data_IF_475379945411
#
_entry.id   IF_475379945411
#
_cell.length_a   1.000
_cell.length_b   1.000
_cell.length_c   1.000
_cell.angle_alpha   90.00
_cell.angle_beta   90.00
_cell.angle_gamma   90.00
#
_symmetry.space_group_name_H-M   'P 1'
#
loop_
_entity.id
_entity.type
_entity.pdbx_description
1 polymer ?
#
# COMPACT_ATOMS: atom_id res chain seq x y z
N UNK A 1 -13.87 -6.10 11.27
CA UNK A 1 -14.48 -5.18 11.70
C UNK A 1 -14.47 -4.01 10.21
N UNK A 2 -15.51 -2.98 10.26
CA UNK A 2 -15.53 -2.17 9.19
C UNK A 2 -15.67 -0.66 9.12
N UNK A 3 -15.08 -0.16 8.48
CA UNK A 3 -14.49 1.28 9.20
C UNK A 3 -15.04 2.38 7.66
N UNK A 4 -15.13 3.78 7.83
CA UNK A 4 -15.36 4.60 6.56
C UNK A 4 -14.17 5.70 7.10
N UNK A 5 -12.76 6.11 5.98
CA UNK A 5 -12.07 6.72 6.59
C UNK A 5 -11.69 7.70 5.38
N UNK A 6 -12.36 8.68 5.60
CA UNK A 6 -11.52 10.30 5.12
C UNK A 6 -10.39 10.81 5.36
N UNK A 7 -9.56 10.92 4.66
CA UNK A 7 -8.23 11.93 3.96
C UNK A 7 -7.87 12.60 3.39
N UNK A 8 -8.04 13.87 4.18
CA UNK A 8 -7.46 15.04 3.18
C UNK A 8 -6.53 15.43 3.38
N UNK A 9 -5.69 14.50 1.65
CA UNK A 9 -3.97 14.83 1.28
C UNK A 9 -3.85 15.97 0.62
N UNK A 10 -2.74 16.34 1.00
CA UNK A 10 -2.04 17.87 0.02
C UNK A 10 -1.01 17.74 -1.20
N UNK A 11 -1.65 18.38 -1.74
CA UNK A 11 -0.12 18.34 -3.26
C UNK A 11 0.10 20.07 -3.55
N UNK A 12 0.83 19.95 -3.89
CA UNK A 12 1.75 21.24 -4.00
C UNK A 12 2.85 21.45 -4.65
N UNK A 13 3.64 22.31 -4.87
CA UNK A 13 5.08 22.14 -5.78
C UNK A 13 6.32 21.11 -5.26
N UNK A 14 6.08 20.90 -4.22
CA UNK A 14 7.03 19.80 -3.40
C UNK A 14 6.46 18.49 -3.46
N UNK A 15 5.47 17.99 -3.09
CA UNK A 15 4.75 17.03 -3.24
C UNK A 15 3.59 17.27 -4.77
N UNK A 16 3.65 16.08 -5.58
CA UNK A 16 2.54 15.57 -6.80
C UNK A 16 1.90 14.71 -6.37
N UNK A 17 2.02 13.55 -5.59
CA UNK A 17 1.66 12.28 -5.69
C UNK A 17 0.57 12.32 -4.21
N UNK A 18 -0.49 11.00 -3.36
CA UNK A 18 -1.04 10.83 -2.72
C UNK A 18 -0.77 9.15 -2.53
N UNK A 19 -0.16 8.86 -1.36
CA UNK A 19 -0.61 7.02 -1.70
C UNK A 19 -1.80 6.82 -1.32
N UNK A 20 -2.53 5.80 -1.88
CA UNK A 20 -3.95 5.56 -1.16
C UNK A 20 -4.13 4.23 -0.03
N UNK A 21 -4.76 4.18 0.61
CA UNK A 21 -4.95 2.71 1.49
C UNK A 21 -4.71 1.54 0.93
N UNK A 22 -3.88 0.81 1.42
CA UNK A 22 -3.29 -0.41 0.54
C UNK A 22 -4.67 -1.35 0.96
N UNK A 23 -5.04 -2.03 -0.51
CA UNK A 23 -5.81 -3.35 -0.13
C UNK A 23 -4.77 -4.74 -0.61
N UNK A 24 -5.05 -5.26 0.99
CA UNK A 24 -4.00 -6.60 1.26
C UNK A 24 -5.05 -7.83 1.58
N UNK A 25 -4.98 -8.47 0.09
CA UNK A 25 -6.01 -9.93 0.45
C UNK A 25 -5.39 -10.77 1.55
N UNK A 26 -6.77 -11.00 2.27
CA UNK A 26 -6.86 -11.71 3.38
C UNK A 26 -6.40 -10.87 4.64
N UNK A 27 -6.18 -9.54 4.99
CA UNK A 27 -6.02 -9.13 5.83
C UNK A 27 -7.17 -7.57 5.61
N UNK A 28 -7.01 -6.95 4.39
CA UNK A 28 -7.75 -5.43 5.04
C UNK A 28 -8.02 -5.49 3.43
N UNK A 29 -9.01 -5.28 3.26
CA UNK A 29 -9.95 -5.04 1.83
C UNK A 29 -10.21 -3.07 1.80
N UNK A 30 -9.94 -2.51 0.73
CA UNK A 30 -10.28 -1.37 0.44
C UNK A 30 -10.99 -1.32 -0.29
N UNK A 31 -11.91 -0.36 -0.80
CA UNK A 31 -13.03 -0.05 -1.60
C UNK A 31 -12.59 1.53 -1.57
N UNK A 32 -12.36 2.55 -2.44
CA UNK A 32 -12.42 4.14 -2.81
C UNK A 32 -13.99 4.59 -3.13
N UNK A 33 -15.09 4.79 -1.85
CA UNK A 33 -16.04 5.60 -2.42
C UNK A 33 -16.21 6.58 -3.32
N UNK A 34 -15.40 7.72 -2.84
CA UNK A 34 -14.99 8.93 -3.69
C UNK A 34 -13.76 9.35 -3.42
N UNK A 35 -13.71 10.08 -5.00
CA UNK A 35 -12.27 11.10 -4.78
C UNK A 35 -12.67 12.32 -5.40
N UNK A 36 -12.26 13.51 -4.86
CA UNK A 36 -12.42 14.93 -4.99
C UNK A 36 -12.14 15.29 -6.78
N UNK A 37 -10.69 14.66 -6.82
CA UNK A 37 -9.70 15.01 -8.04
C UNK A 37 -9.26 14.24 -8.31
N UNK A 38 -9.53 13.67 -9.71
CA UNK A 38 -8.96 12.30 -9.99
C UNK A 38 -7.55 12.76 -10.55
N UNK A 39 -6.73 11.71 -10.00
CA UNK A 39 -5.18 11.61 -10.75
C UNK A 39 -4.99 11.45 -12.29
N UNK A 40 -3.91 12.42 -12.26
CA UNK A 40 -3.18 12.17 -13.67
C UNK A 40 -3.26 10.40 -14.17
N UNK A 41 -1.97 10.04 -13.21
CA UNK A 41 -2.08 8.59 -13.61
C UNK A 41 -1.79 7.47 -12.06
N UNK A 42 -1.72 6.25 -11.88
CA UNK A 42 -1.42 5.83 -11.07
C UNK A 42 -0.01 4.67 -11.12
N UNK A 43 0.46 4.42 -10.52
CA UNK A 43 1.47 3.37 -9.67
C UNK A 43 1.73 2.99 -8.84
N UNK A 44 1.97 1.34 -9.13
CA UNK A 44 1.71 0.66 -8.13
C UNK A 44 4.27 0.60 -7.17
N UNK A 45 4.30 0.52 -6.76
CA UNK A 45 5.64 0.81 -5.80
C UNK A 45 5.54 -0.87 -5.76
N UNK A 46 7.38 -1.32 -5.13
CA UNK A 46 8.08 -2.28 -5.01
C UNK A 46 6.65 -3.10 -3.74
N UNK A 47 6.73 -2.21 -2.90
CA UNK A 47 5.93 -2.47 -1.80
C UNK A 47 4.50 -2.89 -1.60
N UNK A 48 3.72 -2.77 -2.94
CA UNK A 48 2.86 -2.66 -3.26
C UNK A 48 1.61 -1.49 -3.12
N UNK A 49 2.05 -0.33 -2.57
CA UNK A 49 1.51 0.75 -2.03
C UNK A 49 1.05 1.31 -3.39
N UNK A 50 -0.29 2.01 -3.56
CA UNK A 50 -0.52 2.75 -4.66
C UNK A 50 -1.14 3.96 -4.59
N UNK A 51 0.00 4.42 -5.85
CA UNK A 51 0.30 5.89 -5.67
C UNK A 51 -0.36 6.43 -6.68
N UNK A 52 -1.50 7.83 -6.25
CA UNK A 52 -1.79 8.78 -6.79
C UNK A 52 -1.08 9.92 -7.42
N UNK A 53 -0.84 10.41 -8.36
CA UNK A 53 0.52 11.05 -9.09
C UNK A 53 -0.64 12.31 -9.77
N UNK A 54 -0.22 13.46 -9.37
CA UNK A 54 -0.75 14.91 -9.78
C UNK A 54 0.25 15.44 -10.53
N UNK A 55 -0.36 16.71 -10.99
CA UNK A 55 0.29 17.60 -12.07
C UNK A 55 0.53 18.46 -10.47
N UNK A 56 2.25 19.03 -10.22
CA UNK A 56 2.79 20.00 -9.05
C UNK A 56 1.64 21.07 -9.45
N UNK A 57 1.42 22.14 -8.43
CA UNK A 57 0.36 22.97 -8.23
C UNK A 57 1.17 23.98 -7.59
N UNK A 58 1.03 25.46 -8.20
CA UNK A 58 1.68 26.48 -7.88
C UNK A 58 1.19 26.94 -6.39
N UNK A 59 -0.36 26.31 -6.13
CA UNK A 59 -1.03 26.54 -5.18
C UNK A 59 -1.37 25.40 -4.06
N UNK A 60 -1.28 25.46 -2.90
CA UNK A 60 -1.57 24.35 -2.11
C UNK A 60 -3.32 23.98 -2.64
N UNK A 61 -3.23 22.67 -2.73
CA UNK A 61 -4.76 22.00 -3.02
C UNK A 61 -4.88 20.74 -2.18
N UNK A 62 -6.02 20.60 -2.05
CA UNK A 62 -6.54 19.36 -1.09
C UNK A 62 -7.23 18.29 -1.61
N UNK A 63 -7.12 17.26 -1.84
CA UNK A 63 -7.42 16.05 -2.56
C UNK A 63 -7.78 15.27 -1.51
N UNK A 64 -9.36 14.96 -1.05
CA UNK A 64 -10.28 14.63 -0.63
C UNK A 64 -10.37 12.78 -1.00
N UNK A 65 -10.11 11.52 0.07
CA UNK A 65 -10.15 10.84 -0.51
C UNK A 65 -11.10 10.34 0.79
N UNK A 66 -12.21 9.55 0.17
CA UNK A 66 -13.54 8.49 1.09
C UNK A 66 -13.25 6.65 0.85
N UNK A 67 -12.90 6.48 2.23
CA UNK A 67 -12.46 4.64 1.83
C UNK A 67 -13.36 4.33 2.45
N UNK A 68 -14.26 2.82 2.22
CA UNK A 68 -14.52 1.58 3.21
C UNK A 68 -13.83 0.87 3.39
N UNK A 69 -13.09 0.22 4.37
CA UNK A 69 -12.19 -0.27 4.70
C UNK A 69 -12.63 -1.38 5.60
N UNK A 70 -12.46 -2.56 5.23
CA UNK A 70 -12.98 -4.07 5.88
C UNK A 70 -11.47 -4.09 6.08
N UNK A 71 -11.56 -4.74 7.66
CA UNK A 71 -10.56 -5.71 8.61
C UNK A 71 -10.72 -6.92 8.82
N UNK A 72 -10.08 -8.10 8.84
CA UNK A 72 -11.06 -9.57 8.98
C UNK A 72 -9.54 -10.34 9.30
N UNK A 73 -8.46 -10.23 9.90
CA UNK A 73 -7.66 -10.74 9.96
C UNK A 73 -6.02 -10.26 10.38
N UNK A 74 -4.99 -11.14 10.62
CA UNK A 74 -3.70 -10.99 10.89
C UNK A 74 -2.83 -11.37 9.97
N UNK A 75 -3.00 -12.42 9.18
CA UNK A 75 -1.74 -12.76 8.28
C UNK A 75 -2.59 -12.67 6.68
N UNK A 76 -1.44 -12.29 5.98
CA UNK A 76 -1.87 -12.08 4.21
C UNK A 76 -1.55 -13.74 3.90
N UNK A 77 -1.80 -14.23 2.85
CA UNK A 77 -1.22 -15.50 2.09
C UNK A 77 -0.76 -14.93 0.86
N UNK A 78 -0.18 -14.03 0.81
CA UNK A 78 -0.16 -13.20 -0.83
C UNK A 78 1.27 -14.10 -1.01
N UNK A 79 1.65 -14.40 -2.10
CA UNK A 79 2.26 -15.00 -2.58
C UNK A 79 3.38 -13.82 -3.13
N UNK A 80 4.03 -13.22 -2.36
CA UNK A 80 4.82 -12.15 -2.56
C UNK A 80 6.16 -12.59 -3.85
N UNK A 81 6.01 -12.10 -4.96
CA UNK A 81 7.37 -12.53 -5.74
C UNK A 81 8.84 -12.15 -4.95
N UNK A 82 10.03 -12.22 -5.03
CA UNK A 82 10.79 -11.58 -5.12
C UNK A 82 11.12 -10.48 -3.66
N UNK A 83 11.70 -11.41 -2.43
CA UNK A 83 11.58 -10.36 -1.27
C UNK A 83 12.75 -10.42 -0.70
N UNK A 84 14.05 -11.04 -1.61
CA UNK A 84 15.16 -10.58 -1.61
C UNK A 84 15.85 -9.51 -0.94
N UNK A 85 15.01 -7.75 -1.63
CA UNK A 85 15.19 -6.96 -1.15
C UNK A 85 15.07 -6.59 0.55
N UNK A 86 13.98 -7.06 0.84
CA UNK A 86 13.59 -7.18 2.25
C UNK A 86 14.30 -7.56 3.24
N UNK A 87 15.51 -8.11 3.13
CA UNK A 87 16.49 -8.25 3.89
C UNK A 87 18.19 -7.66 3.65
N UNK A 88 17.66 -6.82 2.87
CA UNK A 88 19.09 -5.41 2.89
C UNK A 88 18.89 -4.80 3.41
N UNK A 89 20.50 -4.55 3.72
CA UNK A 89 20.23 -3.17 5.15
C UNK A 89 19.71 -1.71 3.74
N UNK A 90 19.24 -0.97 4.90
CA UNK A 90 18.46 0.08 3.99
C UNK A 90 18.83 0.99 5.36
N UNK A 91 19.05 2.89 4.95
CA UNK A 91 18.93 3.34 6.22
C UNK A 91 18.80 3.37 7.49
N UNK A 92 17.72 3.58 7.76
CA UNK A 92 17.23 3.81 9.19
C UNK A 92 16.63 1.90 10.07
N UNK A 93 17.34 0.82 8.76
CA UNK A 93 17.46 -0.56 9.12
C UNK A 93 18.46 -1.08 8.86
N UNK A 94 19.32 -0.49 8.86
CA UNK A 94 20.89 -1.11 8.56
C UNK A 94 21.19 -1.98 9.50
N UNK A 95 21.13 -3.53 9.01
CA UNK A 95 21.24 -4.62 10.24
C UNK A 95 23.17 -4.53 10.11
N UNK A 96 23.97 -4.07 9.62
CA UNK A 96 25.19 -3.99 9.23
C UNK A 96 26.06 -2.65 10.56
N UNK A 97 25.37 -2.16 10.84
CA UNK A 97 25.54 -0.95 11.90
C UNK A 97 24.60 -0.93 12.90
N UNK A 98 23.93 -1.39 12.85
CA UNK A 98 22.29 -1.24 13.89
C UNK A 98 22.63 -2.16 14.84
N UNK A 99 23.08 -3.03 14.57
CA UNK A 99 22.80 -4.28 15.97
C UNK A 99 24.13 -4.42 16.45
N UNK A 100 24.42 -4.62 17.34
CA UNK A 100 25.91 -5.06 18.06
C UNK A 100 25.89 -6.91 17.60
N UNK A 101 27.40 -7.14 16.83
CA UNK A 101 27.86 -8.56 16.10
C UNK A 101 27.29 -9.32 16.83
N UNK A 102 27.61 -9.54 18.25
CA UNK A 102 26.73 -10.52 19.04
C UNK A 102 25.52 -10.73 19.16
N UNK A 103 24.18 -10.15 18.39
CA UNK A 103 23.65 -10.41 18.46
C UNK A 103 22.95 -10.53 17.44
N UNK A 104 23.37 -10.66 16.40
CA UNK A 104 22.90 -11.62 14.82
C UNK A 104 23.89 -13.07 14.82
N UNK A 105 24.78 -13.12 16.28
CA UNK A 105 26.11 -14.50 15.81
C UNK A 105 25.00 -15.52 17.19
N UNK A 106 24.19 -14.81 17.53
CA UNK A 106 23.80 -15.51 18.97
C UNK A 106 22.36 -16.03 18.40
N UNK A 107 21.20 -15.32 17.62
CA UNK A 107 20.68 -15.21 17.52
C UNK A 107 20.25 -15.50 16.24
N UNK A 108 21.28 -15.75 14.80
CA UNK A 108 21.56 -16.11 13.88
C UNK A 108 21.75 -17.60 13.61
N UNK A 109 20.96 -18.39 14.78
CA UNK A 109 20.98 -20.19 14.05
C UNK A 109 20.18 -20.37 13.29
N UNK A 110 21.05 -20.74 12.27
CA UNK A 110 20.65 -21.23 11.10
C UNK A 110 19.42 -22.30 10.63
N UNK A 111 19.16 -22.79 12.11
CA UNK A 111 18.09 -24.46 12.47
C UNK A 111 17.02 -23.82 12.88
N UNK A 112 16.96 -22.59 13.69
CA UNK A 112 15.71 -21.76 13.99
C UNK A 112 14.34 -21.53 12.83
N UNK A 113 13.33 -22.28 13.23
CA UNK A 113 12.54 -21.50 12.45
C UNK A 113 12.20 -20.15 12.30
N UNK A 114 11.66 -19.48 11.02
CA UNK A 114 11.54 -17.93 11.53
C UNK A 114 10.45 -17.08 12.34
N UNK A 115 9.34 -17.91 12.47
CA UNK A 115 8.47 -17.54 13.63
C UNK A 115 9.39 -17.59 14.92
N UNK A 116 10.37 -18.36 15.72
CA UNK A 116 11.43 -18.23 16.56
C UNK A 116 12.28 -17.53 16.25
N UNK A 117 13.18 -17.31 15.04
CA UNK A 117 13.91 -15.85 14.55
C UNK A 117 13.14 -14.73 15.27
N UNK A 118 11.46 -14.57 14.71
CA UNK A 118 11.02 -13.29 14.91
C UNK A 118 10.27 -13.19 16.36
N UNK A 119 10.05 -14.21 17.12
CA UNK A 119 10.14 -14.09 18.55
C UNK A 119 10.88 -13.89 19.44
N UNK A 120 12.22 -14.07 19.04
CA UNK A 120 13.53 -14.35 19.79
C UNK A 120 13.64 -12.54 19.73
N UNK A 121 13.61 -12.19 18.37
CA UNK A 121 14.12 -10.59 17.57
C UNK A 121 12.83 -9.57 18.88
N UNK A 122 11.98 -10.20 18.47
CA UNK A 122 10.46 -9.18 19.20
C UNK A 122 10.82 -8.81 20.70
N UNK A 123 11.00 -10.09 21.72
CA UNK A 123 11.27 -10.39 22.90
C UNK A 123 12.08 -9.38 23.52
N UNK A 124 13.51 -9.27 22.62
CA UNK A 124 14.92 -8.90 22.55
C UNK A 124 13.99 -7.08 22.72
N UNK A 125 13.86 -6.78 21.34
CA UNK A 125 13.51 -5.18 21.02
C UNK A 125 12.13 -4.79 22.57
N UNK A 126 11.65 -5.55 23.12
CA UNK A 126 10.64 -5.09 23.78
C UNK A 126 11.55 -5.20 25.64
N UNK A 127 12.72 -5.91 25.62
CA UNK A 127 13.32 -6.21 27.03
C UNK A 127 14.19 -4.64 26.28
N UNK A 128 14.82 -4.36 25.32
CA UNK A 128 15.85 -3.34 25.24
C UNK A 128 15.40 -1.78 25.52
N UNK A 129 14.60 -1.96 24.63
CA UNK A 129 13.81 0.05 24.49
C UNK A 129 13.02 -0.14 25.79
N UNK A 130 12.49 1.24 25.93
CA UNK A 130 11.86 2.20 26.90
C UNK A 130 10.70 2.60 26.61
N UNK A 131 9.70 2.55 26.64
CA UNK A 131 8.55 3.57 25.80
C UNK A 131 8.93 5.24 26.46
N UNK A 132 9.00 6.08 26.00
CA UNK A 132 8.88 7.52 25.98
C UNK A 132 7.84 8.62 25.71
N UNK A 133 6.80 8.84 26.44
CA UNK A 133 5.97 9.84 25.76
C UNK A 133 6.46 11.35 25.63
N UNK A 134 7.33 11.43 26.29
CA UNK A 134 8.07 12.84 26.02
C UNK A 134 9.02 13.23 25.32
N UNK A 135 9.14 11.85 24.15
CA UNK A 135 9.76 12.37 22.90
C UNK A 135 8.83 12.68 21.71
N UNK A 136 7.49 11.95 21.84
CA UNK A 136 6.14 12.76 20.99
C UNK A 136 6.34 14.39 21.13
N UNK A 137 6.89 14.85 20.11
CA UNK A 137 6.54 16.09 19.60
C UNK A 137 5.91 15.60 18.11
N UNK A 138 5.06 15.47 17.67
CA UNK A 138 4.74 15.62 16.63
C UNK A 138 4.63 16.28 15.37
N UNK A 139 5.61 17.73 16.24
CA UNK A 139 5.56 18.37 14.96
C UNK A 139 7.20 18.17 14.27
N UNK A 140 7.94 17.72 14.60
CA UNK A 140 9.53 16.90 14.66
C UNK A 140 9.67 15.54 15.27
N UNK A 141 9.49 14.64 14.44
CA UNK A 141 10.24 13.47 14.99
C UNK A 141 11.79 13.04 14.29
N UNK A 142 12.80 13.23 14.83
CA UNK A 142 14.26 12.76 14.16
C UNK A 142 14.18 11.51 14.94
N UNK A 143 13.97 10.49 13.28
CA UNK A 143 13.97 9.41 13.75
C UNK A 143 15.04 8.97 13.07
N UNK A 144 16.21 8.33 14.38
CA UNK A 144 17.40 8.34 14.30
C UNK A 144 18.07 6.69 13.77
N UNK A 145 16.88 5.81 13.44
CA UNK A 145 17.45 5.01 13.16
C UNK A 145 17.98 3.33 14.34
N UNK A 146 18.06 2.17 13.49
CA UNK A 146 18.44 1.13 14.44
C UNK A 146 20.11 1.60 14.88
N UNK A 147 20.76 2.22 13.65
CA UNK A 147 22.07 2.72 13.97
C UNK A 147 21.87 3.18 14.95
N UNK A 148 21.78 4.29 15.35
CA UNK A 148 22.19 5.21 16.68
C UNK A 148 21.57 5.22 17.89
N UNK A 149 20.30 4.01 18.09
CA UNK A 149 19.54 3.44 19.02
C UNK A 149 20.84 2.71 19.65
N UNK A 150 21.74 1.87 19.22
CA UNK A 150 22.80 1.36 19.63
C UNK A 150 23.77 2.10 19.86
N UNK A 151 24.32 3.08 19.02
CA UNK A 151 25.92 3.67 18.93
C UNK A 151 25.83 4.70 20.27
N UNK A 152 24.54 5.21 20.47
CA UNK A 152 24.29 5.80 21.99
C UNK A 152 23.28 5.17 22.79
N UNK A 153 23.46 3.92 22.97
CA UNK A 153 22.75 3.69 24.17
C UNK A 153 21.54 4.23 24.79
N UNK A 154 21.18 4.50 23.04
CA UNK A 154 19.75 5.43 23.97
C UNK A 154 18.22 4.13 23.26
N UNK A 155 17.68 4.24 25.25
CA UNK A 155 16.31 3.09 24.96
C UNK A 155 15.52 4.11 25.15
N UNK A 156 15.34 5.11 25.15
CA UNK A 156 14.17 6.00 25.24
C UNK A 156 13.55 5.76 23.61
N UNK A 157 12.17 5.42 23.32
CA UNK A 157 11.95 4.55 22.00
C UNK A 157 10.43 5.56 21.86
N UNK A 158 10.00 5.54 20.36
CA UNK A 158 8.65 5.68 20.56
C UNK A 158 8.22 4.59 19.16
N UNK A 159 7.05 4.51 18.57
CA UNK A 159 6.94 3.63 17.62
C UNK A 159 7.74 3.42 16.28
N UNK A 160 8.83 4.33 16.15
CA UNK A 160 9.46 4.15 15.04
C UNK A 160 10.91 3.76 15.60
N UNK A 161 11.00 3.90 17.00
CA UNK A 161 12.40 3.18 17.17
C UNK A 161 12.04 1.79 17.12
N UNK A 162 10.99 0.94 17.81
CA UNK A 162 10.95 0.02 18.06
C UNK A 162 10.70 -0.79 16.65
N UNK A 163 9.63 -0.32 15.83
CA UNK A 163 9.61 -0.91 14.19
C UNK A 163 11.49 -1.00 13.81
N UNK A 164 11.73 0.16 13.91
CA UNK A 164 13.50 0.40 13.18
C UNK A 164 14.27 -0.86 13.80
N UNK A 165 14.17 -0.85 15.09
CA UNK A 165 15.26 -2.27 15.76
C UNK A 165 14.98 -3.18 15.22
N UNK A 166 13.34 -3.31 14.92
CA UNK A 166 12.93 -5.22 15.08
C UNK A 166 13.06 -5.30 13.39
N UNK A 167 13.01 -4.42 12.65
CA UNK A 167 13.10 -4.43 10.80
C UNK A 167 14.39 -4.97 10.62
N UNK A 168 15.80 -4.20 11.75
CA UNK A 168 16.65 -4.39 11.62
C UNK A 168 17.53 -5.65 11.75
N UNK A 169 16.73 -6.09 13.01
CA UNK A 169 17.02 -7.43 13.45
C UNK A 169 16.70 -8.40 12.26
N UNK A 170 15.49 -8.54 12.14
CA UNK A 170 14.52 -9.29 11.24
C UNK A 170 15.27 -9.65 9.97
N UNK A 171 16.13 -8.81 9.68
CA UNK A 171 16.52 -8.51 8.40
C UNK A 171 17.60 -9.00 8.37
N UNK A 172 18.69 -8.85 9.35
CA UNK A 172 19.61 -9.26 9.92
C UNK A 172 20.04 -10.76 10.46
N UNK A 173 18.39 -11.15 10.37
CA UNK A 173 18.59 -13.09 10.46
C UNK A 173 18.06 -13.32 9.67
N UNK A 174 18.32 -13.11 8.29
CA UNK A 174 17.07 -13.17 6.92
C UNK A 174 15.97 -13.25 6.66
N UNK A 175 15.29 -12.70 8.14
CA UNK A 175 13.96 -12.70 7.75
C UNK A 175 13.11 -11.62 6.68
N UNK A 176 12.73 -11.70 5.74
CA UNK A 176 12.17 -10.57 5.22
C UNK A 176 10.99 -9.81 6.19
N UNK A 177 11.37 -8.65 6.25
CA UNK A 177 10.38 -7.50 6.95
C UNK A 177 10.45 -5.85 6.38
N UNK A 178 9.55 -5.60 6.88
CA UNK A 178 8.91 -3.75 6.07
C UNK A 178 8.08 -3.16 7.21
N UNK A 179 8.30 -1.74 7.47
CA UNK A 179 7.29 -1.15 8.54
C UNK A 179 5.74 -0.77 7.64
N UNK A 180 4.98 -0.95 8.72
CA UNK A 180 3.47 -0.81 8.44
C UNK A 180 3.30 0.73 8.72
N UNK A 181 2.94 1.72 7.89
CA UNK A 181 2.10 2.85 8.96
C UNK A 181 0.97 3.01 8.88
N UNK A 182 0.55 3.53 9.83
CA UNK A 182 -1.21 3.64 10.05
C UNK A 182 -2.06 4.26 11.25
N UNK A 183 -2.99 3.68 11.82
CA UNK A 183 -3.65 3.99 12.58
C UNK A 183 -4.37 2.74 13.41
N UNK A 184 -4.65 3.40 14.80
CA UNK A 184 -5.15 2.42 15.55
C UNK A 184 -6.33 2.92 15.97
N UNK A 185 -7.45 2.35 16.11
CA UNK A 185 -9.17 2.54 15.90
C UNK A 185 -9.86 1.94 16.51
N UNK A 186 -10.03 2.89 17.85
CA UNK A 186 -10.81 1.64 19.02
C UNK A 186 -12.09 2.60 19.39
N UNK A 187 -12.39 3.66 18.79
CA UNK A 187 -13.59 4.35 18.55
C UNK A 187 -13.00 5.69 17.48
N UNK A 188 -14.85 5.85 17.11
CA UNK A 188 -14.40 6.89 16.09
C UNK A 188 -13.14 7.95 16.70
N UNK A 189 -12.46 8.60 15.55
CA UNK A 189 -11.52 9.51 15.86
C UNK A 189 -11.21 10.44 14.38
N UNK A 190 -11.00 11.62 15.17
CA UNK A 190 -10.23 12.35 14.24
C UNK A 190 -9.02 13.09 14.39
N UNK A 191 -7.89 12.72 13.55
CA UNK A 191 -6.61 12.74 14.26
C UNK A 191 -5.74 13.37 13.04
N UNK A 192 -4.82 14.08 13.45
CA UNK A 192 -3.74 15.03 12.51
C UNK A 192 -3.03 13.55 11.87
N UNK A 193 -3.17 13.80 10.43
CA UNK A 193 -2.18 12.59 9.96
C UNK A 193 -0.85 12.38 10.33
N UNK A 194 -0.14 13.21 10.75
CA UNK A 194 0.79 13.56 11.37
C UNK A 194 1.60 12.45 12.81
N UNK A 195 0.08 12.01 13.30
CA UNK A 195 0.09 11.29 14.70
C UNK A 195 0.03 9.99 14.19
N UNK A 196 0.52 9.32 13.29
CA UNK A 196 0.77 8.23 13.02
C UNK A 196 1.36 6.87 13.64
N UNK A 197 0.77 5.87 13.82
CA UNK A 197 1.43 4.77 14.34
C UNK A 197 2.21 3.92 13.53
N UNK A 198 3.46 3.56 13.75
CA UNK A 198 4.24 2.44 13.09
C UNK A 198 4.27 1.05 13.38
N UNK A 199 4.39 0.18 13.11
CA UNK A 199 4.34 -1.63 13.60
C UNK A 199 5.13 -2.09 12.60
N UNK A 200 5.40 -3.29 12.54
CA UNK A 200 6.11 -4.52 11.65
C UNK A 200 5.26 -5.78 11.03
N UNK A 201 5.41 -6.02 9.73
CA UNK A 201 5.15 -7.14 8.81
C UNK A 201 6.50 -7.85 8.50
N UNK A 202 6.20 -9.45 9.12
CA UNK A 202 7.65 -10.17 8.85
C UNK A 202 6.59 -11.22 7.99
N UNK A 203 7.93 -12.06 6.87
CA UNK A 203 7.40 -12.95 5.98
C UNK A 203 7.52 -14.77 6.89
N UNK A 204 6.82 -15.43 7.04
CA UNK A 204 7.05 -16.42 7.03
C UNK A 204 6.68 -17.52 6.30
N UNK A 205 7.01 -18.18 5.40
CA UNK A 205 6.86 -19.02 4.54
C UNK A 205 6.17 -18.01 3.28
N UNK A 206 5.22 -18.11 3.24
CA UNK A 206 4.16 -17.49 2.01
C UNK A 206 3.37 -16.59 3.35
N UNK A 207 3.81 -16.20 4.43
CA UNK A 207 2.49 -15.47 5.06
C UNK A 207 3.12 -14.05 5.46
N UNK A 208 2.61 -12.95 5.17
CA UNK A 208 2.74 -11.76 5.92
C UNK A 208 2.64 -11.84 7.42
N UNK A 209 2.68 -12.21 8.15
CA UNK A 209 2.64 -11.82 9.73
C UNK A 209 3.05 -10.14 9.99
N UNK A 210 1.27 -9.65 11.08
CA UNK A 210 1.85 -8.13 11.47
C UNK A 210 2.55 -8.35 12.98
N UNK A 211 3.29 -7.75 14.06
CA UNK A 211 3.54 -7.41 14.90
C UNK A 211 3.65 -6.18 15.73
N UNK A 212 3.33 -5.85 16.68
CA UNK A 212 3.54 -4.71 16.85
C UNK A 212 4.20 -4.54 18.93
N UNK A 213 5.67 -4.05 18.44
CA UNK A 213 6.37 -3.96 19.90
C UNK A 213 6.17 -2.70 20.83
N UNK A 214 5.26 -1.78 20.04
CA UNK A 214 4.77 -0.53 21.05
C UNK A 214 3.91 -0.55 21.56
N UNK A 215 2.80 -1.24 21.06
CA UNK A 215 1.73 -1.79 21.57
C UNK A 215 1.60 -2.78 22.65
N UNK A 216 2.34 -3.28 22.90
CA UNK A 216 3.05 -4.69 23.52
C UNK A 216 3.53 -4.17 24.86
N UNK A 217 4.34 -3.21 24.89
CA UNK A 217 5.62 -2.68 25.71
C UNK A 217 3.92 -1.62 26.68
N UNK A 218 3.46 -0.74 26.27
CA UNK A 218 2.50 0.04 26.32
C UNK A 218 1.22 -0.36 27.09
N UNK A 219 0.57 -1.31 26.87
CA UNK A 219 -1.12 -1.89 26.87
C UNK A 219 -0.55 -2.97 27.62
N UNK A 220 0.50 -4.17 27.82
CA UNK A 220 0.76 -5.17 28.25
C UNK A 220 0.14 -6.36 27.78
N UNK A 221 -0.67 -6.05 26.09
CA UNK A 221 -1.41 -7.16 25.76
C UNK A 221 -0.32 -7.74 24.41
N UNK A 222 -0.33 -9.28 24.11
CA UNK A 222 0.43 -9.53 23.22
C UNK A 222 0.18 -10.09 22.07
N UNK A 223 0.64 -8.59 21.33
CA UNK A 223 0.79 -8.11 20.12
C UNK A 223 1.52 -9.02 19.31
N UNK A 224 2.48 -10.06 19.38
CA UNK A 224 3.17 -10.80 18.76
C UNK A 224 2.33 -11.59 18.27
N UNK A 225 1.11 -12.42 18.89
CA UNK A 225 0.40 -13.46 18.81
C UNK A 225 -0.93 -13.36 18.48
N UNK A 226 -1.52 -11.93 19.04
CA UNK A 226 -2.99 -11.76 18.95
C UNK A 226 -3.40 -10.26 18.73
N UNK A 227 -2.79 -10.57 17.84
CA UNK A 227 -2.73 -8.63 16.70
C UNK A 227 -4.08 -8.31 16.36
N UNK A 228 -4.86 -7.49 16.61
CA UNK A 228 -5.94 -6.64 16.98
C UNK A 228 -6.95 -6.73 15.55
N UNK A 229 -8.03 -5.98 15.50
CA UNK A 229 -8.47 -5.69 13.95
C UNK A 229 -9.09 -3.95 13.99
N UNK A 230 -8.35 -3.15 14.78
CA UNK A 230 -8.00 -1.98 15.06
C UNK A 230 -6.77 -1.23 14.28
N UNK A 231 -6.33 -1.68 13.94
CA UNK A 231 -4.98 -1.59 13.12
C UNK A 231 -5.82 -1.57 11.62
N UNK A 232 -5.23 -0.33 11.51
CA UNK A 232 -5.81 0.24 9.63
C UNK A 232 -4.07 0.44 9.36
N UNK A 233 -3.88 -0.29 8.13
CA UNK A 233 -2.48 -0.37 7.36
C UNK A 233 -3.17 1.38 6.50
N UNK A 234 -2.19 1.99 6.53
CA UNK A 234 -2.56 3.45 5.37
C UNK A 234 -1.38 3.49 4.62
N UNK A 235 0.31 2.65 4.69
CA UNK A 235 1.16 2.97 4.16
C UNK A 235 1.92 1.65 4.73
N UNK A 236 2.93 0.99 3.33
CA UNK A 236 4.32 -0.31 4.01
C UNK A 236 5.08 0.30 3.21
N UNK A 237 6.33 0.25 3.80
CA UNK A 237 7.98 0.34 3.18
C UNK A 237 8.58 -0.81 3.76
N UNK A 238 9.18 -1.30 2.79
CA UNK A 238 9.88 -1.84 2.63
C UNK A 238 11.44 -1.70 1.66
N UNK A 239 10.79 -0.94 0.54
CA UNK A 239 12.13 -0.78 -0.25
C UNK A 239 13.60 0.14 0.46
N UNK A 240 12.70 1.60 0.89
CA UNK A 240 13.05 2.37 0.96
C UNK A 240 12.50 2.67 2.65
N UNK A 241 13.39 3.16 3.75
CA UNK A 241 12.96 3.44 5.04
C UNK A 241 11.95 5.20 5.50
N UNK A 242 11.88 5.64 4.17
CA UNK A 242 11.59 6.98 4.00
C UNK A 242 10.85 7.43 3.24
N UNK A 243 10.80 6.47 2.27
CA UNK A 243 9.64 6.64 0.95
C UNK A 243 9.11 5.91 0.57
N UNK A 244 7.41 5.61 -0.28
CA UNK A 244 7.27 6.75 -0.34
C UNK A 244 6.75 7.44 1.21
N UNK A 245 6.62 8.81 0.89
CA UNK A 245 5.50 9.47 2.26
C UNK A 245 4.65 9.70 2.40
N UNK A 246 4.21 9.11 3.53
CA UNK A 246 2.75 9.35 3.66
C UNK A 246 2.30 10.75 3.87
N UNK A 247 1.00 11.02 2.51
CA UNK A 247 0.09 12.25 3.39
C UNK A 247 0.90 12.37 4.50
N UNK A 248 0.54 14.18 5.29
CA UNK A 248 1.19 14.58 5.69
C UNK A 248 2.12 14.62 7.19
N UNK A 249 3.51 14.02 6.44
CA UNK A 249 4.58 14.18 7.28
C UNK A 249 5.42 15.40 6.39
N UNK A 250 5.13 16.10 5.80
CA UNK A 250 5.91 16.82 5.15
C UNK A 250 4.88 18.33 5.45
N UNK A 251 3.91 18.76 5.94
CA UNK A 251 3.52 20.09 6.27
C UNK A 251 3.97 21.33 6.70
N UNK A 252 5.49 21.68 6.57
CA UNK A 252 5.89 22.58 6.68
C UNK A 252 4.89 23.97 6.73
N UNK A 253 3.64 24.00 6.20
CA UNK A 253 2.54 25.14 5.78
C UNK A 253 1.21 24.37 6.39
N UNK A 254 0.46 25.64 6.75
CA UNK A 254 -0.20 25.89 7.49
C UNK A 254 -1.88 25.24 7.82
N UNK A 255 -1.55 24.17 6.55
CA UNK A 255 -2.74 23.10 6.32
C UNK A 255 -2.17 21.73 6.56
N UNK A 256 -2.85 21.22 8.15
CA UNK A 256 -2.58 19.50 7.98
C UNK A 256 -3.51 19.04 7.33
N UNK A 257 -3.00 17.99 6.94
CA UNK A 257 -3.53 16.64 6.22
C UNK A 257 -4.13 16.36 7.35
N UNK A 258 -5.52 15.65 7.64
CA UNK A 258 -6.35 15.00 8.61
C UNK A 258 -6.85 13.75 7.77
N UNK A 259 -6.97 13.02 8.73
CA UNK A 259 -7.32 11.35 8.47
C UNK A 259 -8.82 11.36 9.88
N UNK A 260 -10.00 11.75 9.16
CA UNK A 260 -11.02 11.30 10.31
C UNK A 260 -11.87 9.82 9.73
N UNK A 261 -12.05 8.77 11.05
CA UNK A 261 -12.61 7.25 10.83
C UNK A 261 -13.25 7.35 11.63
N UNK A 262 -14.22 6.61 11.07
CA UNK A 262 -16.20 6.23 11.72
C UNK A 262 -16.05 4.38 11.62
N UNK A 263 -16.16 4.25 12.65
CA UNK A 263 -16.15 2.26 12.99
C UNK A 263 -17.90 2.42 12.67
N UNK A 264 -18.01 1.50 11.54
CA UNK A 264 -19.42 1.00 10.54
C UNK A 264 -19.99 -0.26 11.64
N UNK A 265 -21.46 -0.14 11.17
CA UNK A 265 -22.05 -1.55 11.98
C UNK A 265 -21.88 -2.66 10.39
N UNK A 266 -21.97 -3.52 10.83
CA UNK A 266 -21.41 -4.82 10.12
C UNK A 266 -22.22 -4.67 8.88
N UNK A 267 -23.09 -4.22 8.72
CA UNK A 267 -23.73 -3.88 7.29
C UNK A 267 -23.22 -2.85 6.53
N UNK A 268 -22.85 -3.33 5.13
CA UNK A 268 -21.93 -1.96 4.13
C UNK A 268 -22.81 -3.02 2.83
N UNK A 269 -23.49 -1.59 2.67
CA UNK A 269 -24.23 -2.41 1.45
C UNK A 269 -23.00 -1.83 -0.03
N UNK A 270 -22.15 -2.89 -0.81
CA UNK A 270 -21.41 -2.47 -1.35
C UNK A 270 -22.01 -2.67 -2.41
N UNK A 271 -21.31 -1.63 -3.59
CA UNK A 271 -21.95 -1.43 -4.85
C UNK A 271 -20.68 -2.45 -5.48
N UNK A 272 -21.19 -2.40 -6.99
CA UNK A 272 -20.24 -3.80 -7.76
C UNK A 272 -19.21 -2.43 -8.23
N UNK A 273 -18.09 -2.89 -8.14
CA UNK A 273 -17.03 -2.44 -9.04
C UNK A 273 -17.40 -3.03 -10.34
N UNK A 274 -17.12 -1.87 -11.56
CA UNK A 274 -17.62 -2.77 -12.80
C UNK A 274 -16.40 -2.26 -13.56
N UNK A 275 -15.62 -3.41 -14.44
CA UNK A 275 -14.01 -3.15 -15.50
C UNK A 275 -15.21 -2.88 -16.64
N UNK A 276 -14.64 -1.97 -17.68
CA UNK A 276 -15.28 -2.26 -19.27
C UNK A 276 -14.03 -3.11 -20.13
N UNK A 277 -14.97 -4.45 -20.73
CA UNK A 277 -14.14 -5.05 -21.43
C UNK A 277 -14.34 -5.41 -22.87
N UNK A 278 -12.84 -5.72 -23.52
CA UNK A 278 -13.63 -4.75 -25.06
C UNK A 278 -12.25 -6.81 -25.90
N UNK A 279 -13.59 -7.28 -26.00
CA UNK A 279 -12.70 -8.78 -26.46
C UNK A 279 -12.32 -8.72 -27.61
N UNK A 280 -10.93 -8.93 -28.55
CA UNK A 280 -10.19 -9.19 -29.54
C UNK A 280 -10.04 -10.69 -29.60
N UNK A 281 -9.76 -11.03 -30.71
CA UNK A 281 -9.97 -12.41 -30.91
C UNK A 281 -8.92 -13.35 -30.06
N UNK A 282 -7.75 -12.72 -29.94
CA UNK A 282 -6.70 -13.56 -28.85
C UNK A 282 -6.68 -12.65 -27.35
N UNK A 283 -6.73 -11.75 -27.76
CA UNK A 283 -6.27 -10.76 -26.51
C UNK A 283 -7.40 -9.91 -25.86
N UNK A 284 -7.71 -9.60 -24.75
CA UNK A 284 -8.49 -8.56 -24.15
C UNK A 284 -8.17 -7.45 -24.08
N UNK A 285 -8.68 -6.29 -24.11
CA UNK A 285 -8.84 -4.51 -23.51
C UNK A 285 -9.39 -4.91 -22.35
N UNK A 286 -8.85 -4.80 -21.12
CA UNK A 286 -9.40 -4.58 -19.65
C UNK A 286 -9.42 -3.11 -19.10
N UNK A 287 -10.57 -2.29 -19.07
CA UNK A 287 -10.15 -0.83 -18.52
C UNK A 287 -10.54 -0.93 -17.04
N UNK A 288 -9.92 -0.31 -16.29
CA UNK A 288 -10.51 0.30 -14.49
C UNK A 288 -11.06 1.32 -14.77
N UNK A 289 -12.03 1.69 -14.98
CA UNK A 289 -12.33 2.90 -14.38
C UNK A 289 -12.97 3.49 -12.79
N UNK A 290 -12.57 2.65 -12.46
CA UNK A 290 -12.80 2.81 -10.81
C UNK A 290 -11.39 3.13 -10.04
N UNK A 291 -11.57 4.01 -9.23
CA UNK A 291 -10.76 4.71 -8.38
C UNK A 291 -9.88 3.40 -7.02
N UNK A 292 -10.35 2.04 -7.30
CA UNK A 292 -10.17 1.23 -6.81
C UNK A 292 -8.96 0.02 -7.51
N UNK A 293 -8.23 -0.29 -6.47
CA UNK A 293 -6.70 -1.29 -7.44
C UNK A 293 -7.72 -2.69 -6.97
N UNK A 294 -8.19 -3.22 -7.86
CA UNK A 294 -8.44 -4.55 -8.10
C UNK A 294 -7.93 -5.73 -8.60
N UNK A 295 -7.37 -6.47 -7.49
CA UNK A 295 -6.21 -7.49 -7.40
C UNK A 295 -7.41 -9.00 -6.67
N UNK A 296 -6.01 -10.14 -7.61
CA UNK A 296 -6.42 -11.44 -7.26
C UNK A 296 -5.39 -12.12 -7.11
N UNK A 297 -4.60 -13.32 -7.18
CA UNK A 297 -3.77 -14.54 -7.24
C UNK A 297 -2.77 -14.25 -8.24
N UNK A 298 -3.83 -13.69 -9.46
CA UNK A 298 -3.18 -14.04 -10.60
C UNK A 298 -3.17 -12.57 -11.85
N UNK A 299 -4.12 -11.68 -11.77
CA UNK A 299 -4.40 -10.27 -12.29
C UNK A 299 -4.36 -9.69 -11.45
N UNK A 300 -3.83 -8.40 -11.29
CA UNK A 300 -4.54 -7.06 -11.03
C UNK A 300 -4.54 -5.73 -12.34
N UNK A 301 -4.99 -4.70 -11.78
CA UNK A 301 -5.89 -3.72 -12.77
C UNK A 301 -5.63 -2.36 -11.80
N UNK A 302 -4.72 -1.89 -11.86
CA UNK A 302 -4.41 -0.18 -11.09
C UNK A 302 -5.33 0.64 -11.53
N UNK A 303 -6.08 1.43 -10.39
CA UNK A 303 -6.81 2.26 -10.83
C UNK A 303 -6.90 3.13 -11.85
N UNK A 304 -7.92 3.43 -12.96
CA UNK A 304 -8.08 4.39 -14.10
C UNK A 304 -6.98 3.89 -15.63
N UNK A 305 -6.52 2.82 -15.23
CA UNK A 305 -5.79 1.72 -16.43
C UNK A 305 -6.33 1.23 -17.35
N UNK A 306 -5.64 1.12 -18.19
CA UNK A 306 -6.02 -0.02 -19.25
C UNK A 306 -4.98 -1.10 -19.75
N UNK A 307 -5.00 -2.11 -19.60
CA UNK A 307 -4.66 -3.29 -19.68
C UNK A 307 -5.16 -4.30 -20.55
N UNK A 308 -4.01 -5.22 -21.00
CA UNK A 308 -3.88 -5.94 -22.14
C UNK A 308 -3.95 -7.28 -21.70
N UNK A 309 -4.94 -8.14 -21.68
CA UNK A 309 -4.92 -9.37 -21.48
C UNK A 309 -5.34 -10.38 -22.13
N UNK A 310 -3.75 -11.41 -22.34
CA UNK A 310 -4.21 -12.57 -22.88
C UNK A 310 -5.39 -13.60 -22.52
N UNK A 311 -6.12 -13.81 -23.17
CA UNK A 311 -7.06 -14.38 -22.78
C UNK A 311 -7.45 -16.34 -23.32
N UNK A 312 -7.79 -17.32 -22.50
CA UNK A 312 -7.70 -18.65 -23.38
C UNK A 312 -9.36 -18.76 -24.01
N UNK A 313 -9.29 -19.25 -24.88
CA UNK A 313 -10.64 -19.48 -25.67
C UNK A 313 -11.79 -19.69 -24.42
N UNK A 314 -11.41 -20.71 -23.36
CA UNK A 314 -12.46 -21.04 -22.76
C UNK A 314 -12.55 -20.14 -21.73
N UNK A 315 -12.01 -19.15 -21.47
CA UNK A 315 -12.47 -17.54 -20.24
C UNK A 315 -13.22 -16.91 -20.52
N UNK A 316 -13.90 -16.59 -22.34
CA UNK A 316 -14.73 -15.80 -22.64
C UNK A 316 -15.88 -15.37 -22.42
N UNK A 317 -16.37 -16.48 -21.76
CA UNK A 317 -17.75 -16.36 -21.44
C UNK A 317 -17.80 -15.74 -19.67
N UNK A 318 -16.71 -15.73 -19.12
CA UNK A 318 -16.76 -15.53 -17.68
C UNK A 318 -16.40 -13.64 -17.30
N UNK A 319 -16.37 -13.29 -18.50
CA UNK A 319 -16.14 -11.19 -18.93
C UNK A 319 -17.41 -10.65 -18.55
N UNK A 320 -18.11 -10.61 -17.65
CA UNK A 320 -19.23 -10.20 -17.01
C UNK A 320 -19.42 -10.23 -15.79
N UNK A 321 -18.29 -9.43 -14.92
CA UNK A 321 -18.37 -9.54 -13.21
C UNK A 321 -18.47 -8.47 -12.59
N UNK A 322 -19.24 -8.14 -11.92
CA UNK A 322 -19.54 -7.26 -10.61
C UNK A 322 -18.75 -7.74 -9.59
N UNK A 323 -18.22 -6.60 -9.44
CA UNK A 323 -16.75 -7.17 -8.30
C UNK A 323 -17.34 -6.22 -6.42
N UNK A 324 -17.28 -7.47 -5.59
CA UNK A 324 -17.50 -6.74 -4.60
C UNK A 324 -16.54 -7.18 -3.57
N UNK A 325 -16.13 -6.25 -3.01
CA UNK A 325 -14.69 -6.18 -2.36
C UNK A 325 -13.89 -7.59 -2.70
N UNK A 326 -13.60 -7.61 -3.37
CA UNK A 326 -12.48 -8.39 -4.51
C UNK A 326 -11.57 -9.91 -3.86
N UNK A 327 -12.63 -10.51 -4.43
CA UNK A 327 -11.80 -11.98 -4.81
C UNK A 327 -11.77 -12.22 -6.56
N UNK A 328 -10.88 -12.38 -7.19
CA UNK A 328 -11.19 -12.62 -8.96
C UNK A 328 -10.54 -14.13 -8.81
N UNK A 329 -11.10 -14.51 -9.33
CA UNK A 329 -10.53 -16.15 -9.67
C UNK A 329 -10.54 -16.19 -11.08
N UNK A 330 -9.14 -15.60 -12.36
CA UNK A 330 -8.98 -16.05 -12.90
C UNK A 330 -7.97 -16.85 -13.74
N UNK A 331 -7.86 -17.41 -14.80
CA UNK A 331 -7.23 -18.97 -14.92
C UNK A 331 -5.55 -18.90 -15.41
N UNK A 332 -5.78 -17.82 -16.38
CA UNK A 332 -4.40 -17.86 -17.30
C UNK A 332 -4.43 -16.48 -17.80
N UNK A 333 -4.02 -15.36 -17.38
CA UNK A 333 -3.77 -14.04 -18.17
C UNK A 333 -2.24 -13.62 -18.14
N UNK A 334 -1.98 -13.16 -19.33
CA UNK A 334 -0.15 -12.52 -19.79
C UNK A 334 -0.51 -11.06 -19.91
N UNK A 335 -0.29 -10.18 -18.89
CA UNK A 335 -0.36 -9.10 -19.07
C UNK A 335 1.20 -7.83 -19.61
N UNK A 336 0.38 -7.02 -20.15
CA UNK A 336 0.82 -6.03 -21.06
C UNK A 336 0.47 -4.64 -20.33
N UNK A 337 1.20 -3.80 -19.32
CA UNK A 337 0.77 -2.64 -18.89
C UNK A 337 1.12 -1.38 -19.66
N UNK A 338 -0.30 -0.99 -20.14
CA UNK A 338 -0.08 0.58 -21.03
C UNK A 338 -0.06 1.58 -19.54
N UNK A 339 0.50 2.62 -19.42
CA UNK A 339 0.55 3.54 -18.58
C UNK A 339 -0.46 4.80 -19.28
N UNK A 340 -0.95 5.25 -17.56
CA UNK A 340 -2.32 5.92 -18.02
C UNK A 340 -1.89 7.23 -18.82
N UNK A 341 -2.39 7.86 -20.16
CA UNK A 341 -1.93 8.88 -20.62
C UNK A 341 -2.57 10.07 -19.98
N UNK A 342 -1.50 10.79 -19.85
CA UNK A 342 -1.96 12.44 -19.01
C UNK A 342 -2.64 12.96 -20.18
N UNK A 343 -3.56 12.81 -20.42
CA UNK A 343 -4.74 13.47 -21.85
C UNK A 343 -4.55 13.50 -23.02
N UNK A 344 -5.27 13.55 -24.13
CA UNK A 344 -5.69 13.35 -25.45
C UNK A 344 -4.14 13.63 -26.15
N UNK A 345 -3.72 12.81 -26.92
CA UNK A 345 -2.64 12.95 -27.95
C UNK A 345 -1.18 13.07 -28.10
N UNK A 346 -0.58 12.12 -27.06
CA UNK A 346 0.60 11.45 -27.22
C UNK A 346 0.97 10.11 -27.04
N UNK A 347 1.09 9.46 -27.99
CA UNK A 347 1.57 7.70 -28.18
C UNK A 347 3.27 7.65 -27.56
N UNK A 348 3.13 7.10 -26.72
CA UNK A 348 4.76 6.36 -26.49
C UNK A 348 4.58 5.17 -27.11
N UNK A 349 5.61 5.01 -27.55
CA UNK A 349 5.90 3.88 -28.95
C UNK A 349 6.72 2.99 -27.71
N UNK A 350 5.94 1.79 -26.93
CA UNK A 350 6.77 0.99 -26.66
C UNK A 350 6.54 -0.22 -27.59
N UNK A 351 7.80 -0.50 -28.02
CA UNK A 351 7.91 -1.43 -28.84
C UNK A 351 7.83 -2.48 -28.85
N UNK A 352 6.44 -3.05 -29.32
CA UNK A 352 5.64 -3.80 -29.46
C UNK A 352 5.70 -4.51 -31.09
N UNK A 353 5.46 -5.51 -31.18
CA UNK A 353 5.62 -6.00 -32.75
C UNK A 353 4.54 -5.42 -33.37
N UNK A 354 5.26 -5.55 -35.07
CA UNK A 354 4.24 -4.16 -35.53
C UNK A 354 3.13 -4.80 -35.82
N UNK A 355 2.33 -6.02 -35.66
CA UNK A 355 1.12 -6.36 -35.90
C UNK A 355 0.49 -5.21 -34.45
N UNK A 356 0.66 -6.11 -33.29
CA UNK A 356 0.44 -4.96 -32.08
C UNK A 356 -0.28 -3.73 -32.01
N UNK A 357 1.21 -3.13 -32.55
CA UNK A 357 1.18 -1.83 -32.77
C UNK A 357 0.15 -1.22 -33.44
N UNK A 358 -0.59 -1.95 -34.88
CA UNK A 358 -1.53 -1.70 -35.82
C UNK A 358 -3.03 -1.83 -35.21
N UNK A 359 -3.60 -2.72 -34.73
CA UNK A 359 -3.91 -3.48 -33.49
C UNK A 359 -4.75 -2.13 -32.59
N UNK A 360 -3.72 -1.17 -32.05
CA UNK A 360 -3.66 -0.66 -30.60
C UNK A 360 -4.28 0.97 -31.31
N UNK A 361 -3.24 0.91 -32.28
CA UNK A 361 -3.44 2.36 -33.20
C UNK A 361 -5.47 2.48 -33.76
N UNK A 362 -5.28 0.83 -34.81
CA UNK A 362 -6.86 1.26 -35.05
C UNK A 362 -8.10 1.33 -33.98
N UNK A 363 -7.41 0.51 -32.50
CA UNK A 363 -8.63 0.79 -31.78
C UNK A 363 -8.97 2.02 -30.97
N UNK A 364 -7.35 2.65 -31.03
CA UNK A 364 -7.47 4.38 -30.41
C UNK A 364 -8.39 4.89 -31.26
N UNK A 365 -8.19 5.23 -32.42
CA UNK A 365 -8.78 6.15 -33.61
C UNK A 365 -10.42 5.30 -33.88
N UNK A 366 -10.84 4.64 -33.70
CA UNK A 366 -12.02 3.46 -33.82
C UNK A 366 -13.08 4.37 -31.95
N UNK A 367 -12.29 3.97 -31.22
CA UNK A 367 -13.10 4.96 -30.10
C UNK A 367 -12.79 5.91 -30.20
N UNK A 368 -11.99 6.81 -30.82
CA UNK A 368 -12.18 8.24 -30.64
C UNK A 368 -13.30 9.04 -31.63
N UNK A 369 -14.15 8.17 -32.71
CA UNK A 369 -14.62 8.17 -33.85
C UNK A 369 -15.99 8.20 -32.85
N UNK A 370 -16.42 6.78 -32.08
CA UNK A 370 -17.47 6.79 -31.59
C UNK A 370 -18.23 7.51 -30.49
N UNK A 371 -16.84 8.20 -29.33
CA UNK A 371 -16.76 9.78 -28.56
C UNK A 371 -17.50 10.73 -28.76
N UNK A 372 -17.04 10.71 -30.65
CA UNK A 372 -17.84 11.70 -31.36
C UNK A 372 -18.65 11.54 -31.71
N UNK A 373 -19.07 10.72 -31.86
CA UNK A 373 -20.40 10.08 -32.74
C UNK A 373 -21.62 10.67 -31.57
N UNK A 374 -21.42 9.94 -30.20
CA UNK A 374 -22.26 9.97 -29.37
C UNK A 374 -22.33 11.51 -28.69
N UNK A 375 -20.84 12.30 -29.00
CA UNK A 375 -21.77 13.69 -28.53
C UNK A 375 -22.25 14.79 -29.69
N UNK A 376 -22.50 14.06 -30.76
CA UNK A 376 -23.30 14.44 -31.73
C UNK A 376 -24.79 13.89 -31.56
N UNK A 377 -24.70 13.22 -30.99
CA UNK A 377 -26.05 12.38 -31.10
C UNK A 377 -26.64 13.30 -29.48
N UNK A 378 -26.59 13.67 -28.76
CA UNK A 378 -26.86 14.21 -27.63
C UNK A 378 -26.62 15.85 -27.53
N UNK A 379 -26.62 16.38 -28.96
CA UNK A 379 -26.48 17.91 -29.36
C UNK A 379 -27.68 18.16 -30.23
N UNK A 380 -28.17 17.03 -30.48
CA UNK A 380 -29.66 17.30 -31.72
C UNK A 380 -31.38 16.09 -30.82
N UNK A 381 -31.11 16.29 -29.77
CA UNK A 381 -31.73 15.97 -28.62
C UNK A 381 -31.97 17.28 -27.08
#
# INVERSE_FOLDING_TARGET
MFYEVEIENVIDKNKNYIDTIPNIPGRQEVVIKYINKKPTYSVIDKDKNVLFYYPFTKNTEVVKINYLVRIYGNKSPFLEKNTNYLTKPVKNWDHTKGLPNYYITNYDNKNKKTDQKAKDAYNYVINYLTYDDNKINYNFIDRIGAEKINENNNKNAVCLEYSDLLISFLRGLGVPAREVNGITVKKDVEQDISQLHSWVEYLNGNEWTQVDPTWEDTSNQNFFSNFDLYHINLLRRGDNSESPLLSGSYSSDKTPEKINVKILPEKIETHDLELKILPLNILTIVKNENPTYISSNKVSFKPYSISLVKSDKNDKNDIQRNFKFLNIKWKKALWIEMLPFPNNSTIIFLALSPIIFFIIHFILVRYKKDTKKRKKVRSII
#
